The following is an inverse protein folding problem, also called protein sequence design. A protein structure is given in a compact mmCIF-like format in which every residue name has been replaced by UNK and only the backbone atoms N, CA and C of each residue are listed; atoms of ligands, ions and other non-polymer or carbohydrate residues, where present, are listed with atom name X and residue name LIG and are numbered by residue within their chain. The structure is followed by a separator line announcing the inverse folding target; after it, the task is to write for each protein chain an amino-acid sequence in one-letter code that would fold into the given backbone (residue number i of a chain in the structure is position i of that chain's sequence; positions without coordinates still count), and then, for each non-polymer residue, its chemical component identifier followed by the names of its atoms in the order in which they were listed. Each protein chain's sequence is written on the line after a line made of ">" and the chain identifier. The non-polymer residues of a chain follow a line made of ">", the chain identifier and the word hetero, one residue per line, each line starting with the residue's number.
data_IF_373612324710
#
_entry.id   IF_373612324710
#
_cell.length_a   1.000
_cell.length_b   1.000
_cell.length_c   1.000
_cell.angle_alpha   90.00
_cell.angle_beta   90.00
_cell.angle_gamma   90.00
#
_symmetry.space_group_name_H-M   'P 1'
#
loop_
_entity.id
_entity.type
_entity.pdbx_description
1 polymer ?
#
# COMPACT_ATOMS: atom_id res chain seq x y z
N UNK A 1 11.17 -22.44 48.88
CA UNK A 1 10.12 -22.76 47.85
C UNK A 1 9.32 -21.78 47.54
N UNK A 2 10.24 -21.76 45.51
CA UNK A 2 9.65 -20.62 45.15
C UNK A 2 8.34 -20.48 44.43
N UNK A 3 7.57 -19.80 44.59
CA UNK A 3 6.31 -20.33 43.82
C UNK A 3 6.18 -19.44 42.48
N UNK A 4 5.88 -20.07 41.75
CA UNK A 4 6.06 -19.75 40.20
C UNK A 4 4.75 -19.77 40.07
N UNK A 5 4.26 -18.15 40.00
CA UNK A 5 2.75 -18.32 39.41
C UNK A 5 2.71 -18.24 37.69
N UNK A 6 2.63 -19.52 37.53
CA UNK A 6 2.40 -19.54 35.87
C UNK A 6 1.25 -18.78 35.69
N UNK A 7 0.88 -17.73 34.76
CA UNK A 7 -0.16 -17.51 35.06
C UNK A 7 -0.38 -17.73 33.19
N UNK A 8 -0.37 -19.30 32.82
CA UNK A 8 -1.28 -19.79 32.18
C UNK A 8 -2.04 -19.00 31.18
N UNK A 9 -1.06 -17.76 30.66
CA UNK A 9 -2.25 -17.25 29.52
C UNK A 9 -2.93 -18.47 28.86
N UNK A 10 -4.52 -18.71 28.24
CA UNK A 10 -5.01 -19.29 27.32
C UNK A 10 -4.66 -18.84 26.10
N UNK A 11 -3.82 -19.77 25.75
CA UNK A 11 -3.05 -19.62 24.15
C UNK A 11 -4.66 -20.71 23.78
N UNK A 12 -5.47 -19.17 23.00
CA UNK A 12 -6.26 -20.26 22.16
C UNK A 12 -5.69 -21.08 21.17
N UNK A 13 -5.70 -22.17 20.69
CA UNK A 13 -5.14 -22.91 19.62
C UNK A 13 -5.72 -21.86 18.44
N UNK A 14 -5.07 -20.80 17.65
CA UNK A 14 -5.65 -20.20 16.32
C UNK A 14 -4.84 -21.56 15.16
N UNK A 15 -5.62 -21.98 14.36
CA UNK A 15 -5.03 -22.92 13.29
C UNK A 15 -4.57 -22.51 12.25
N UNK A 16 -3.48 -21.80 12.80
CA UNK A 16 -2.35 -20.72 11.74
C UNK A 16 -1.56 -21.98 11.25
N UNK A 17 -1.58 -21.81 10.42
CA UNK A 17 -0.39 -22.54 9.47
C UNK A 17 0.62 -21.68 9.42
N UNK A 18 1.73 -22.62 10.09
CA UNK A 18 3.13 -21.97 9.84
C UNK A 18 4.01 -21.90 8.68
N UNK A 19 4.82 -20.92 8.48
CA UNK A 19 5.18 -20.95 7.30
C UNK A 19 6.87 -21.30 7.53
N UNK A 20 7.44 -22.73 6.89
CA UNK A 20 8.70 -23.53 7.14
C UNK A 20 9.72 -22.72 5.99
N UNK A 21 9.60 -20.84 5.88
CA UNK A 21 10.66 -20.79 5.20
C UNK A 21 11.53 -19.68 6.76
N UNK A 22 13.09 -19.58 5.78
CA UNK A 22 13.69 -18.93 7.04
C UNK A 22 14.23 -17.61 5.56
N UNK A 23 14.04 -16.59 5.90
CA UNK A 23 14.29 -15.34 5.02
C UNK A 23 16.10 -14.67 5.37
N UNK A 24 16.50 -14.04 4.54
CA UNK A 24 17.68 -13.68 4.07
C UNK A 24 17.97 -12.81 5.66
N UNK A 25 19.10 -12.47 6.12
CA UNK A 25 19.77 -11.66 7.01
C UNK A 25 19.15 -10.27 6.98
N UNK A 26 19.42 -9.95 6.04
CA UNK A 26 19.34 -8.49 5.37
C UNK A 26 17.56 -8.12 5.74
N UNK A 27 16.65 -8.91 4.99
CA UNK A 27 15.07 -9.37 5.22
C UNK A 27 14.62 -9.22 6.51
N UNK A 28 15.43 -10.04 7.21
CA UNK A 28 15.05 -9.99 8.79
C UNK A 28 15.07 -8.83 9.63
N UNK A 29 16.53 -7.58 9.32
CA UNK A 29 16.61 -7.06 9.75
C UNK A 29 15.81 -6.25 9.61
N UNK A 30 15.26 -5.90 8.66
CA UNK A 30 13.90 -4.83 7.87
C UNK A 30 12.93 -5.39 8.34
N UNK A 31 12.41 -6.34 8.64
CA UNK A 31 11.80 -6.28 9.01
C UNK A 31 11.63 -6.11 10.43
N UNK A 32 12.82 -6.76 11.50
CA UNK A 32 12.99 -6.05 12.75
C UNK A 32 12.70 -4.40 13.05
N UNK A 33 13.21 -3.73 12.20
CA UNK A 33 13.41 -2.31 11.99
C UNK A 33 12.08 -2.26 11.76
N UNK A 34 11.16 -2.48 10.89
CA UNK A 34 9.64 -2.60 10.71
C UNK A 34 8.92 -2.55 12.04
N UNK A 35 8.76 -3.48 12.43
CA UNK A 35 8.09 -4.20 13.70
C UNK A 35 8.44 -3.03 14.91
N UNK A 36 10.16 -2.32 15.06
CA UNK A 36 10.21 -1.38 16.34
C UNK A 36 9.77 -0.47 15.73
N UNK A 37 9.45 0.03 14.64
CA UNK A 37 8.84 1.61 14.43
C UNK A 37 7.95 1.89 14.22
N UNK A 38 6.95 0.28 14.26
CA UNK A 38 5.41 0.48 13.79
C UNK A 38 4.26 -0.24 15.26
N UNK A 39 5.52 -0.44 16.15
CA UNK A 39 4.73 -1.06 17.47
C UNK A 39 4.14 -2.36 17.20
N UNK A 40 4.45 -3.47 16.13
CA UNK A 40 3.84 -4.78 15.22
C UNK A 40 4.62 -5.41 15.68
N UNK A 41 4.01 -7.06 15.83
CA UNK A 41 4.11 -7.90 15.98
C UNK A 41 5.11 -8.31 14.67
N UNK A 42 6.49 -9.64 14.95
CA UNK A 42 6.38 -9.61 13.41
C UNK A 42 5.86 -10.21 12.53
N UNK A 43 5.11 -11.36 13.03
CA UNK A 43 3.91 -11.99 12.04
C UNK A 43 2.71 -10.99 11.82
N UNK A 44 3.07 -9.95 12.10
CA UNK A 44 1.70 -9.08 11.52
C UNK A 44 2.48 -8.14 10.48
N UNK A 45 3.70 -7.72 10.47
CA UNK A 45 4.14 -7.29 9.64
C UNK A 45 4.57 -8.36 8.45
N UNK A 46 5.02 -9.14 8.52
CA UNK A 46 5.25 -9.81 7.82
C UNK A 46 3.93 -10.66 6.76
N UNK A 47 2.86 -10.36 7.49
CA UNK A 47 1.39 -10.54 6.89
C UNK A 47 0.78 -9.52 5.52
N UNK A 48 1.32 -8.26 6.29
CA UNK A 48 1.00 -7.14 5.30
C UNK A 48 1.69 -7.32 4.03
N UNK A 49 3.37 -7.22 4.39
CA UNK A 49 4.01 -7.02 3.38
C UNK A 49 3.64 -8.39 2.32
N UNK A 50 3.53 -9.25 2.59
CA UNK A 50 2.92 -10.54 1.72
C UNK A 50 1.46 -10.12 0.99
N UNK A 51 0.42 -10.01 1.74
CA UNK A 51 -0.42 -9.06 1.39
C UNK A 51 -0.14 -8.40 0.31
N UNK A 52 0.12 -7.16 0.79
CA UNK A 52 0.59 -6.05 -0.16
C UNK A 52 1.58 -6.09 -1.68
N UNK A 53 2.20 -7.77 -1.38
CA UNK A 53 3.17 -7.96 -2.67
C UNK A 53 2.25 -8.68 -3.66
N UNK A 54 0.98 -9.43 -3.00
CA UNK A 54 0.29 -10.16 -3.78
C UNK A 54 -0.58 -9.18 -4.62
N UNK A 55 -1.12 -8.15 -3.76
CA UNK A 55 -1.80 -7.24 -4.26
C UNK A 55 -0.87 -6.39 -5.76
N UNK A 56 0.18 -6.05 -5.27
CA UNK A 56 1.08 -5.31 -6.60
C UNK A 56 1.56 -6.80 -7.59
N UNK A 57 0.95 -8.09 -7.31
CA UNK A 57 1.40 -9.07 -8.69
C UNK A 57 -0.16 -8.76 -9.51
N UNK A 58 -1.15 -8.42 -9.06
CA UNK A 58 -2.93 -8.61 -9.41
C UNK A 58 -3.25 -10.24 -9.45
N UNK A 59 -3.01 -10.73 -8.53
CA UNK A 59 -3.04 -11.98 -7.94
C UNK A 59 -4.09 -12.28 -6.48
N UNK A 60 -4.04 -10.77 -6.04
CA UNK A 60 -4.90 -10.68 -4.67
C UNK A 60 -6.01 -9.68 -5.09
N UNK A 61 -7.13 -9.76 -5.56
CA UNK A 61 -8.58 -8.81 -5.72
C UNK A 61 -8.51 -7.78 -4.33
N UNK A 62 -8.72 -6.70 -4.94
CA UNK A 62 -9.01 -5.57 -3.82
C UNK A 62 -10.14 -5.74 -2.81
N UNK A 63 -11.20 -6.90 -3.15
CA UNK A 63 -12.58 -7.27 -3.02
C UNK A 63 -12.50 -7.25 -1.42
N UNK A 64 -10.95 -7.57 -0.57
CA UNK A 64 -11.29 -7.66 0.87
C UNK A 64 -11.59 -6.60 1.40
N UNK A 65 -11.77 -5.39 0.95
CA UNK A 65 -11.83 -4.53 2.02
C UNK A 65 -13.27 -3.74 2.53
N UNK A 66 -14.37 -4.82 1.99
CA UNK A 66 -15.62 -4.34 2.06
C UNK A 66 -16.38 -4.58 3.86
N UNK A 67 -15.21 -5.09 4.64
CA UNK A 67 -15.86 -5.00 5.80
C UNK A 67 -14.98 -4.82 7.18
N UNK A 68 -14.45 -3.88 7.38
CA UNK A 68 -14.13 -3.44 8.42
C UNK A 68 -13.85 -1.77 8.65
N UNK A 69 -14.70 -0.80 9.23
CA UNK A 69 -14.22 0.24 9.66
C UNK A 69 -13.12 0.64 10.31
N UNK A 70 -11.96 0.91 9.91
CA UNK A 70 -10.54 1.20 10.44
C UNK A 70 -10.02 1.49 9.13
N UNK A 71 -10.53 2.68 8.65
CA UNK A 71 -9.95 3.69 7.93
C UNK A 71 -9.31 4.52 8.55
N UNK A 72 -8.28 3.99 9.30
CA UNK A 72 -7.13 4.89 9.82
C UNK A 72 -5.58 5.37 9.23
N UNK A 73 -5.71 6.21 8.46
CA UNK A 73 -4.03 6.28 7.65
C UNK A 73 -3.24 5.39 7.47
N UNK A 74 -3.69 4.92 5.94
CA UNK A 74 -2.45 4.12 5.24
C UNK A 74 -1.57 5.73 4.62
N UNK A 75 -0.36 5.42 5.26
CA UNK A 75 0.61 6.98 5.18
C UNK A 75 0.76 6.86 3.53
N UNK A 76 0.74 7.51 2.78
CA UNK A 76 1.04 8.54 1.64
C UNK A 76 2.68 7.97 1.17
N UNK A 77 3.35 6.93 0.95
CA UNK A 77 4.52 6.35 0.88
C UNK A 77 4.03 6.50 -0.58
N UNK A 78 4.36 7.70 -1.17
CA UNK A 78 4.49 8.23 -2.49
C UNK A 78 6.14 7.66 -2.74
N UNK A 79 6.00 6.56 -3.65
CA UNK A 79 7.00 5.36 -4.01
C UNK A 79 7.00 5.95 -6.02
N UNK A 80 7.46 7.28 -6.13
CA UNK A 80 7.43 7.73 -7.38
C UNK A 80 7.78 6.77 -8.62
N UNK A 81 6.31 7.00 -9.22
CA UNK A 81 6.52 5.76 -10.56
C UNK A 81 7.86 6.88 -11.21
N UNK A 82 8.24 6.08 -12.03
CA UNK A 82 8.44 5.93 -13.39
C UNK A 82 9.68 5.16 -13.59
N UNK A 83 9.44 3.90 -14.31
CA UNK A 83 9.52 3.49 -15.68
C UNK A 83 8.68 2.47 -16.11
N UNK A 84 8.07 2.78 -17.49
CA UNK A 84 8.00 2.39 -18.57
C UNK A 84 9.02 1.42 -19.16
N UNK A 85 8.92 -0.43 -18.73
CA UNK A 85 9.63 -0.75 -19.94
C UNK A 85 8.34 -2.14 -19.73
N UNK A 86 7.91 -2.03 -21.01
CA UNK A 86 6.97 -2.89 -22.23
C UNK A 86 8.44 -3.67 -22.51
N UNK A 87 7.35 -4.96 -22.63
CA UNK A 87 7.41 -5.99 -23.28
C UNK A 87 7.65 -7.51 -22.58
N UNK A 88 6.80 -8.30 -22.34
CA UNK A 88 6.87 -9.58 -22.95
C UNK A 88 5.57 -10.68 -23.02
N UNK A 89 4.79 -10.93 -23.61
CA UNK A 89 3.57 -11.88 -23.62
C UNK A 89 3.42 -13.13 -22.80
N UNK A 90 2.59 -13.79 -22.10
CA UNK A 90 1.99 -14.81 -21.96
C UNK A 90 0.49 -14.86 -21.78
N UNK A 91 -0.32 -15.60 -22.38
CA UNK A 91 -1.79 -15.25 -22.27
C UNK A 91 -2.33 -16.04 -21.17
N UNK A 92 -3.54 -15.20 -19.94
CA UNK A 92 -4.24 -16.32 -19.79
C UNK A 92 -5.29 -15.59 -19.53
N UNK A 93 -6.32 -15.35 -20.23
CA UNK A 93 -7.99 -15.22 -19.70
C UNK A 93 -8.11 -13.90 -19.06
N UNK A 94 -8.26 -12.42 -19.53
CA UNK A 94 -8.16 -11.47 -18.65
C UNK A 94 -9.77 -11.13 -19.32
N UNK A 95 -10.99 -11.35 -18.58
CA UNK A 95 -12.53 -11.15 -19.28
C UNK A 95 -12.30 -9.51 -19.87
N UNK A 96 -12.79 -9.03 -20.82
CA UNK A 96 -12.76 -8.01 -21.32
C UNK A 96 -13.64 -7.14 -20.86
N UNK A 97 -12.38 -5.68 -19.96
CA UNK A 97 -12.66 -5.09 -19.24
C UNK A 97 -12.42 -3.91 -20.50
N UNK A 98 -13.25 -3.78 -21.66
CA UNK A 98 -12.81 -2.47 -22.62
C UNK A 98 -12.90 -1.14 -22.06
N UNK A 99 -11.84 -0.67 -21.09
CA UNK A 99 -11.78 0.62 -20.59
C UNK A 99 -11.77 1.05 -21.64
N UNK A 100 -12.76 2.54 -21.45
CA UNK A 100 -12.80 3.34 -22.47
C UNK A 100 -11.97 4.27 -22.79
N UNK A 101 -10.90 3.74 -23.39
CA UNK A 101 -9.33 4.75 -23.38
C UNK A 101 -9.96 6.26 -23.60
N UNK A 102 -10.65 6.77 -24.16
CA UNK A 102 -11.06 7.76 -24.67
C UNK A 102 -11.52 9.08 -23.30
N UNK A 103 -12.57 7.97 -22.07
CA UNK A 103 -12.66 8.38 -21.22
C UNK A 103 -11.73 8.71 -20.23
N UNK A 104 -10.76 7.84 -20.20
CA UNK A 104 -9.46 8.27 -18.80
C UNK A 104 -8.39 9.15 -19.75
N UNK A 105 -8.87 9.60 -20.99
CA UNK A 105 -7.50 10.72 -21.31
C UNK A 105 -8.25 11.75 -21.48
N UNK A 106 -9.58 12.43 -20.97
CA UNK A 106 -10.49 13.51 -21.25
C UNK A 106 -10.15 13.53 -19.60
N UNK A 107 -10.34 12.53 -18.64
CA UNK A 107 -10.09 12.86 -17.07
C UNK A 107 -8.82 13.32 -16.78
N UNK A 108 -7.54 12.91 -17.22
CA UNK A 108 -6.37 13.56 -17.20
C UNK A 108 -5.70 14.69 -18.34
N UNK A 109 -6.63 15.02 -18.86
CA UNK A 109 -6.93 16.27 -19.62
C UNK A 109 -7.18 17.56 -18.61
N UNK A 110 -8.98 17.29 -18.08
CA UNK A 110 -9.21 17.94 -17.28
C UNK A 110 -8.56 18.29 -15.77
N UNK A 111 -7.57 17.21 -15.27
CA UNK A 111 -6.74 17.55 -14.21
C UNK A 111 -5.61 18.30 -14.37
N UNK A 112 -4.97 18.14 -15.53
CA UNK A 112 -3.91 19.03 -16.14
C UNK A 112 -4.12 20.44 -16.24
N UNK A 113 -5.50 21.11 -16.91
CA UNK A 113 -6.00 22.26 -17.14
C UNK A 113 -6.38 22.52 -15.59
N UNK A 114 -6.78 21.87 -14.82
CA UNK A 114 -7.01 22.57 -13.15
C UNK A 114 -6.33 22.87 -12.78
N UNK A 115 -4.75 22.22 -12.56
CA UNK A 115 -3.29 22.39 -12.48
C UNK A 115 -3.03 23.25 -12.54
N UNK A 116 -3.16 23.52 -13.97
CA UNK A 116 -2.76 24.89 -14.67
C UNK A 116 -3.35 26.34 -13.92
N UNK A 117 -4.48 26.34 -13.91
CA UNK A 117 -5.59 27.38 -13.33
C UNK A 117 -5.44 27.39 -11.63
N UNK A 118 -5.24 26.55 -10.46
CA UNK A 118 -5.01 27.01 -9.73
C UNK A 118 -3.53 27.39 -9.50
N UNK A 119 -2.48 26.89 -10.36
CA UNK A 119 -0.91 27.38 -10.67
C UNK A 119 -1.83 28.99 -10.86
N UNK A 120 -1.99 29.48 -11.87
CA UNK A 120 -2.58 30.83 -12.10
C UNK A 120 -2.66 31.80 -11.50
N UNK A 121 -4.02 31.02 -10.74
CA UNK A 121 -4.86 32.33 -9.67
C UNK A 121 -3.66 32.33 -8.42
N UNK A 122 -2.69 31.19 -7.83
CA UNK A 122 -1.58 31.61 -6.73
C UNK A 122 -1.14 32.65 -7.66
N UNK A 123 0.21 32.62 -8.52
CA UNK A 123 0.44 33.97 -8.93
C UNK A 123 0.07 34.94 -9.15
N UNK A 124 -1.48 35.20 -9.83
CA UNK A 124 -2.02 36.91 -9.68
C UNK A 124 -2.26 36.98 -8.34
N UNK A 125 -2.33 35.79 -7.22
CA UNK A 125 -2.42 36.46 -5.90
C UNK A 125 -1.31 37.33 -5.25
N UNK A 126 -0.17 36.20 -5.35
CA UNK A 126 1.33 36.47 -5.38
C UNK A 126 1.33 38.14 -5.69
N UNK A 127 0.95 38.37 -6.84
CA UNK A 127 1.60 39.77 -7.62
C UNK A 127 0.93 41.00 -7.54
N UNK A 128 -0.59 40.80 -6.76
CA UNK A 128 -1.57 41.93 -6.09
C UNK A 128 -0.90 42.53 -5.33
N UNK A 129 -0.15 41.77 -4.39
CA UNK A 129 0.53 42.40 -2.68
C UNK A 129 1.56 43.43 -3.30
N UNK A 130 2.04 43.21 -4.30
CA UNK A 130 3.23 44.15 -4.75
C UNK A 130 2.92 45.81 -5.62
N UNK A 131 2.09 46.05 -5.83
CA UNK A 131 1.25 47.58 -5.93
C UNK A 131 0.23 47.92 -4.75
N UNK A 132 0.93 47.42 -3.59
CA UNK A 132 -0.11 48.26 -2.40
C UNK A 132 1.20 48.91 -1.61
#
# INVERSE_FOLDING_TARGET
>A
MCKCDTNFSLIMPSQRKRIGFLPSEEVHEIIEKLCTANEFSQSKVTGLLVEEALRSRGVLSDSFTNNRNDKSNYINFSFGEEQLSKNNKSPGNCSDYTVNKKEFSDDIKMMHEFIEFKYFKKVMKQNNNIFE
#
